data_IF_615034892806
#
_entry.id   IF_615034892806
#
_cell.length_a   1.000
_cell.length_b   1.000
_cell.length_c   1.000
_cell.angle_alpha   90.00
_cell.angle_beta   90.00
_cell.angle_gamma   90.00
#
_symmetry.space_group_name_H-M   'P 1'
#
loop_
_entity.id
_entity.type
_entity.pdbx_description
1 polymer ?
#
# COMPACT_ATOMS: atom_id res chain seq x y z
N UNK A 1 2.15 -5.60 -17.37
CA UNK A 1 2.35 -4.06 -17.81
C UNK A 1 0.76 -3.32 -17.15
N UNK A 2 1.12 -2.02 -16.91
CA UNK A 2 0.00 -1.18 -15.94
C UNK A 2 -0.18 0.40 -16.45
N UNK A 3 -1.79 0.21 -16.86
CA UNK A 3 -2.11 1.51 -17.80
C UNK A 3 -1.79 2.80 -16.78
N UNK A 4 -1.39 3.46 -16.82
CA UNK A 4 -1.41 5.04 -15.79
C UNK A 4 -1.61 6.02 -16.83
N UNK A 5 -1.91 7.71 -16.01
CA UNK A 5 -2.28 8.58 -16.75
C UNK A 5 -0.62 8.46 -17.52
N UNK A 6 0.48 8.05 -17.55
CA UNK A 6 1.87 8.47 -18.08
C UNK A 6 2.06 7.52 -19.45
N UNK A 7 1.16 6.32 -19.59
CA UNK A 7 0.56 5.37 -20.41
C UNK A 7 1.05 3.87 -19.51
N UNK A 8 1.42 3.39 -20.89
CA UNK A 8 1.42 1.98 -20.08
C UNK A 8 3.34 1.69 -19.59
N UNK A 9 3.06 1.08 -17.82
CA UNK A 9 4.70 1.28 -17.36
C UNK A 9 4.56 0.09 -16.57
N UNK A 10 5.71 -0.69 -16.22
CA UNK A 10 5.70 -1.13 -14.66
C UNK A 10 6.41 -0.45 -13.68
N UNK A 11 6.38 -1.12 -12.26
CA UNK A 11 6.82 -0.18 -11.32
C UNK A 11 8.62 -0.87 -10.71
N UNK A 12 9.50 0.00 -10.97
CA UNK A 12 10.49 -0.30 -10.47
C UNK A 12 11.05 0.36 -9.45
N UNK A 13 12.36 -0.23 -8.47
CA UNK A 13 13.30 0.31 -7.97
C UNK A 13 12.51 0.32 -6.46
N UNK A 14 12.39 1.83 -6.24
CA UNK A 14 11.95 2.33 -4.39
C UNK A 14 10.07 1.82 -4.63
N UNK A 15 9.58 2.17 -5.34
CA UNK A 15 8.46 2.33 -5.90
C UNK A 15 7.59 1.02 -5.89
N UNK A 16 8.36 -0.24 -6.71
CA UNK A 16 8.00 -1.63 -7.06
C UNK A 16 8.28 -1.79 -4.98
N UNK A 17 9.41 -1.89 -4.52
CA UNK A 17 9.75 -2.07 -3.21
C UNK A 17 8.67 -1.74 -2.26
N UNK A 18 8.17 -1.10 -2.11
CA UNK A 18 7.05 -0.40 -1.13
C UNK A 18 5.37 -0.99 -1.92
N UNK A 19 5.43 -1.16 -2.80
CA UNK A 19 3.82 -2.17 -3.39
C UNK A 19 4.18 -3.48 -2.94
N UNK A 20 5.39 -4.23 -3.43
CA UNK A 20 5.51 -5.87 -2.86
C UNK A 20 5.31 -5.82 -1.31
N UNK A 21 5.84 -4.88 -0.26
CA UNK A 21 5.55 -4.65 1.22
C UNK A 21 3.76 -5.34 1.36
N UNK A 22 3.61 -3.96 0.59
CA UNK A 22 2.13 -3.84 1.04
C UNK A 22 0.94 -5.16 0.81
N UNK A 23 1.46 -5.51 -0.26
CA UNK A 23 0.62 -6.70 -1.25
C UNK A 23 1.42 -7.71 -0.20
N UNK A 24 2.40 -8.28 0.34
CA UNK A 24 2.76 -9.21 0.60
C UNK A 24 2.20 -8.85 2.20
N UNK A 25 2.08 -7.93 2.70
CA UNK A 25 1.00 -8.09 4.13
C UNK A 25 -0.20 -8.43 4.23
N UNK A 26 -0.67 -7.63 2.79
CA UNK A 26 -2.14 -7.87 2.69
C UNK A 26 -2.17 -9.37 2.25
N UNK A 27 -1.43 -10.26 0.81
CA UNK A 27 -1.66 -11.72 0.86
C UNK A 27 -1.74 -12.44 2.18
N UNK A 28 -0.44 -12.22 3.53
CA UNK A 28 -0.31 -12.59 4.52
C UNK A 28 -2.08 -12.87 5.49
N UNK A 29 -2.67 -11.55 5.38
CA UNK A 29 -3.64 -11.63 6.07
C UNK A 29 -4.73 -12.16 6.03
N UNK A 30 -4.96 -12.37 4.72
CA UNK A 30 -5.83 -13.02 3.63
C UNK A 30 -5.55 -14.45 3.50
N UNK A 31 -4.45 -14.73 3.41
CA UNK A 31 -4.35 -16.04 3.59
C UNK A 31 -4.78 -17.04 5.00
N UNK A 32 -4.93 -16.09 5.97
CA UNK A 32 -4.69 -16.56 7.40
C UNK A 32 -6.13 -16.62 7.78
N UNK A 33 -6.86 -15.42 7.06
CA UNK A 33 -8.02 -15.00 7.37
C UNK A 33 -9.51 -15.89 7.36
N UNK A 34 -10.29 -16.46 8.21
CA UNK A 34 -11.26 -17.49 7.95
C UNK A 34 -12.59 -16.78 7.43
N UNK A 35 -13.03 -17.91 6.27
CA UNK A 35 -14.15 -17.33 5.54
C UNK A 35 -15.69 -16.83 6.36
N UNK A 36 -15.71 -17.39 7.37
CA UNK A 36 -16.35 -16.64 8.43
C UNK A 36 -16.10 -15.23 9.08
N UNK A 37 -14.97 -14.84 9.27
CA UNK A 37 -14.79 -13.91 9.02
C UNK A 37 -15.35 -12.29 8.82
N UNK A 38 -16.00 -12.48 7.77
CA UNK A 38 -16.90 -11.85 6.86
C UNK A 38 -16.10 -10.67 6.15
N UNK A 39 -16.56 -9.49 5.17
CA UNK A 39 -15.46 -9.08 4.20
C UNK A 39 -14.16 -8.25 4.82
N UNK A 40 -13.57 -8.04 3.63
CA UNK A 40 -11.60 -7.99 4.48
C UNK A 40 -11.61 -6.69 5.35
N UNK A 41 -11.13 -6.28 5.84
CA UNK A 41 -10.89 -5.16 6.34
C UNK A 41 -10.04 -3.77 6.06
N UNK A 42 -9.84 -4.00 4.37
CA UNK A 42 -8.93 -2.78 4.12
C UNK A 42 -9.97 -1.01 3.60
N UNK A 43 -11.29 -1.65 3.64
CA UNK A 43 -12.33 -0.30 3.69
C UNK A 43 -12.13 0.13 2.37
N UNK A 44 -12.55 -1.23 1.50
CA UNK A 44 -12.42 -1.03 -0.22
C UNK A 44 -13.50 -1.74 -0.27
N UNK A 45 -14.88 -1.71 -0.63
CA UNK A 45 -15.91 -2.59 -0.79
C UNK A 45 -15.57 -3.61 -1.93
N UNK A 46 -15.43 -2.89 -2.95
CA UNK A 46 -15.07 -4.16 -4.13
C UNK A 46 -13.69 -4.77 -3.94
N UNK A 47 -12.93 -5.15 -3.46
CA UNK A 47 -12.35 -6.09 -3.25
C UNK A 47 -12.68 -6.48 -1.36
N UNK A 48 -13.03 -5.91 -0.77
CA UNK A 48 -13.11 -6.29 0.60
C UNK A 48 -14.88 -7.69 0.81
N UNK A 49 -15.38 -7.25 -0.28
CA UNK A 49 -16.32 -8.55 -0.31
C UNK A 49 -16.56 -9.45 -0.99
N UNK A 50 -15.19 -9.50 -1.33
CA UNK A 50 -14.90 -10.48 -2.35
C UNK A 50 -14.32 -12.10 -1.61
N UNK A 51 -15.04 -13.46 -2.09
CA UNK A 51 -14.31 -14.51 -1.35
C UNK A 51 -12.56 -14.00 -1.42
N UNK A 52 -12.11 -15.11 -0.69
CA UNK A 52 -10.93 -15.29 0.05
C UNK A 52 -9.76 -15.49 -1.11
N UNK A 53 -10.37 -16.74 -1.94
CA UNK A 53 -10.01 -17.30 -3.12
C UNK A 53 -9.72 -16.12 -4.38
N UNK A 54 -10.76 -15.07 -4.65
CA UNK A 54 -10.92 -14.33 -5.69
C UNK A 54 -9.75 -12.84 -5.40
N UNK A 55 -10.01 -12.82 -3.61
CA UNK A 55 -8.73 -11.82 -3.25
C UNK A 55 -7.30 -11.98 -3.40
N UNK A 56 -7.02 -13.27 -3.22
CA UNK A 56 -5.55 -13.93 -3.57
C UNK A 56 -5.20 -13.72 -5.38
N UNK A 57 -6.40 -14.06 -5.70
CA UNK A 57 -6.27 -13.99 -7.46
C UNK A 57 -5.98 -12.75 -8.31
N UNK A 58 -6.85 -11.75 -7.57
CA UNK A 58 -6.77 -10.42 -7.84
C UNK A 58 -4.91 -9.79 -7.37
N UNK A 59 -4.64 -10.29 -6.03
CA UNK A 59 -3.06 -10.23 -5.33
C UNK A 59 -2.51 -10.25 -6.69
N UNK A 60 -2.29 -11.32 -6.81
CA UNK A 60 -1.15 -11.87 -7.81
C UNK A 60 -1.43 -11.57 -9.04
N UNK A 61 -3.26 -11.08 -9.96
CA UNK A 61 -3.09 -10.04 -11.10
C UNK A 61 -2.53 -9.14 -11.18
N UNK A 62 -2.84 -8.09 -9.75
CA UNK A 62 -1.87 -6.81 -9.89
C UNK A 62 -0.53 -7.09 -9.78
N UNK A 63 -0.14 -7.80 -9.21
CA UNK A 63 1.43 -8.30 -8.63
C UNK A 63 2.47 -8.06 -10.33
N UNK A 64 1.75 -9.20 -10.78
CA UNK A 64 2.23 -9.92 -12.20
C UNK A 64 1.99 -8.49 -13.17
N UNK A 65 0.55 -7.67 -13.30
CA UNK A 65 0.75 -6.63 -14.01
C UNK A 65 1.74 -5.25 -13.90
N UNK A 66 1.68 -5.23 -12.52
CA UNK A 66 2.84 -4.18 -12.24
C UNK A 66 4.27 -4.36 -12.25
N UNK A 67 4.79 -5.69 -12.22
CA UNK A 67 6.11 -5.92 -12.37
C UNK A 67 6.59 -6.53 -14.23
N UNK A 68 5.66 -7.16 -14.75
CA UNK A 68 6.19 -8.12 -15.88
C UNK A 68 5.47 -7.10 -17.32
N UNK A 69 6.98 -6.58 -17.85
CA UNK A 69 6.91 -5.74 -19.13
C UNK A 69 6.01 -7.00 -19.98
N UNK A 70 6.55 -8.08 -20.04
CA UNK A 70 6.22 -8.76 -21.42
C UNK A 70 4.59 -9.15 -21.07
N UNK A 71 4.14 -9.28 -19.86
CA UNK A 71 2.68 -9.60 -19.59
C UNK A 71 1.76 -8.33 -20.33
N UNK A 72 0.70 -8.64 -21.05
CA UNK A 72 -0.21 -7.77 -21.22
C UNK A 72 -1.46 -7.13 -19.71
N UNK A 73 -1.29 -5.80 -20.17
CA UNK A 73 -1.88 -5.00 -19.15
C UNK A 73 -3.23 -5.58 -18.67
N UNK A 74 -3.49 -6.23 -17.47
CA UNK A 74 -4.94 -6.54 -17.10
C UNK A 74 -5.81 -5.29 -17.55
N UNK A 75 -6.74 -5.67 -17.97
CA UNK A 75 -8.02 -5.25 -17.76
C UNK A 75 -8.42 -3.95 -16.43
N UNK A 76 -8.33 -2.49 -16.59
CA UNK A 76 -8.55 -1.80 -15.87
C UNK A 76 -10.01 -1.43 -15.05
N UNK A 77 -10.59 -2.53 -14.32
CA UNK A 77 -11.53 -2.68 -13.97
C UNK A 77 -11.80 -2.45 -12.40
N UNK A 78 -12.86 -1.74 -11.98
CA UNK A 78 -13.30 -2.20 -10.32
C UNK A 78 -12.53 -2.84 -9.54
N UNK A 79 -12.24 -3.88 -9.94
CA UNK A 79 -11.68 -4.76 -8.99
C UNK A 79 -10.02 -4.46 -9.06
N UNK A 80 -9.57 -4.40 -10.37
CA UNK A 80 -7.81 -4.19 -10.68
C UNK A 80 -7.88 -3.13 -9.84
N UNK A 81 -8.28 -2.07 -10.00
CA UNK A 81 -8.34 -0.86 -9.23
C UNK A 81 -8.55 -0.57 -7.74
N UNK A 82 -9.82 -1.10 -7.15
CA UNK A 82 -9.65 -1.71 -5.78
C UNK A 82 -9.07 -2.50 -5.73
N UNK A 83 -8.14 -3.79 -5.96
CA UNK A 83 -7.28 -4.23 -5.23
C UNK A 83 -5.74 -3.81 -5.02
N UNK A 84 -5.44 -2.11 -6.04
CA UNK A 84 -4.62 -1.69 -5.40
C UNK A 84 -4.63 -0.40 -4.66
N UNK A 85 -6.17 -0.04 -4.70
CA UNK A 85 -6.30 0.53 -3.36
C UNK A 85 -6.44 -0.38 -1.90
N UNK A 86 -6.75 -1.34 -1.65
CA UNK A 86 -6.62 -2.16 -0.58
C UNK A 86 -5.49 -2.33 -0.27
N UNK A 87 -4.50 -2.56 -1.04
CA UNK A 87 -2.73 -2.63 -0.86
C UNK A 87 -2.42 -1.30 -0.34
N UNK A 88 -2.65 -0.08 -0.20
CA UNK A 88 -2.22 1.06 -0.12
C UNK A 88 -2.81 1.35 1.16
N UNK A 89 -4.32 0.81 1.47
CA UNK A 89 -4.95 1.40 2.85
C UNK A 89 -4.13 0.56 3.55
N UNK A 90 -3.93 -0.97 3.16
CA UNK A 90 -3.00 -1.98 3.96
C UNK A 90 -1.64 -1.21 4.49
N UNK A 91 -1.17 -0.61 3.53
CA UNK A 91 0.28 0.36 3.81
C UNK A 91 -0.12 1.15 5.00
N UNK A 92 -1.38 2.50 4.41
CA UNK A 92 -1.84 3.31 5.34
C UNK A 92 -2.03 2.83 6.80
N UNK A 93 -2.66 1.67 7.10
CA UNK A 93 -2.95 0.97 8.68
C UNK A 93 -1.65 0.67 8.90
N UNK A 94 -0.59 0.20 8.27
CA UNK A 94 0.86 -0.43 9.23
C UNK A 94 1.84 0.93 9.65
N UNK A 95 1.18 2.02 8.75
CA UNK A 95 2.12 3.42 9.12
C UNK A 95 1.30 3.86 10.29
N UNK A 96 -0.40 3.47 10.41
CA UNK A 96 -0.91 4.33 11.75
C UNK A 96 -0.35 3.03 13.05
N UNK A 97 -0.30 1.65 12.53
CA UNK A 97 0.36 0.88 13.64
C UNK A 97 1.80 1.59 14.43
N UNK A 98 2.72 1.36 13.05
CA UNK A 98 4.00 2.30 13.23
C UNK A 98 4.11 2.94 14.44
N UNK A 99 3.31 4.27 14.13
CA UNK A 99 3.21 5.38 15.44
C UNK A 99 2.52 5.38 16.10
N UNK A 100 1.72 4.67 16.37
CA UNK A 100 1.31 4.08 17.80
C UNK A 100 2.35 3.26 18.89
N UNK A 101 2.43 2.27 18.05
CA UNK A 101 3.89 1.76 18.76
C UNK A 101 5.49 2.60 19.16
N UNK A 102 5.61 3.35 18.69
CA UNK A 102 6.52 4.48 19.03
C UNK A 102 6.35 5.53 19.69
N UNK A 103 5.16 5.71 19.84
CA UNK A 103 4.81 6.23 21.34
C UNK A 103 4.28 5.40 22.37
N UNK A 104 3.94 4.59 22.32
CA UNK A 104 3.90 3.29 23.58
C UNK A 104 5.45 3.12 23.86
N UNK A 105 6.14 3.21 22.98
CA UNK A 105 7.86 2.81 23.24
C UNK A 105 7.79 4.33 23.76
N UNK A 106 8.08 5.34 23.11
CA UNK A 106 7.89 6.69 24.21
C UNK A 106 7.40 6.89 25.47
N UNK A 107 6.28 6.77 25.44
CA UNK A 107 5.65 6.58 26.76
C UNK A 107 6.16 5.50 28.09
N UNK A 108 6.89 4.73 27.83
CA UNK A 108 6.99 3.04 28.65
C UNK A 108 8.86 3.07 28.51
N UNK A 109 9.39 4.15 28.12
CA UNK A 109 10.64 3.99 28.01
C UNK A 109 11.60 3.18 27.93
N UNK A 110 10.95 1.95 27.28
CA UNK A 110 11.37 1.23 26.14
C UNK A 110 12.40 1.44 25.06
N UNK A 111 13.45 0.42 24.99
CA UNK A 111 14.32 0.85 23.76
C UNK A 111 14.23 -0.60 22.86
N UNK A 112 12.74 -0.98 22.45
CA UNK A 112 12.44 -1.77 21.56
C UNK A 112 12.77 -1.92 19.94
N UNK A 113 14.14 -2.31 19.47
CA UNK A 113 14.52 -1.72 18.44
C UNK A 113 13.81 -3.13 17.72
N UNK A 114 13.23 -2.94 16.74
CA UNK A 114 12.60 -4.27 15.65
C UNK A 114 13.38 -3.68 14.33
N UNK A 115 13.94 -4.48 13.88
CA UNK A 115 15.02 -4.63 12.87
C UNK A 115 14.33 -4.57 11.12
N UNK A 116 12.65 -4.12 11.18
CA UNK A 116 12.28 -3.39 9.83
C UNK A 116 12.59 -2.44 9.55
N UNK A 117 12.88 -2.50 7.98
CA UNK A 117 12.77 -0.91 7.74
C UNK A 117 11.77 -0.30 8.33
N UNK A 118 11.32 0.65 8.43
CA UNK A 118 10.08 1.66 8.74
C UNK A 118 9.22 1.86 7.39
N UNK A 119 7.98 1.60 7.24
CA UNK A 119 7.07 1.28 6.12
C UNK A 119 7.24 2.68 5.89
N UNK A 120 7.63 4.02 6.80
CA UNK A 120 7.87 4.98 6.32
C UNK A 120 9.14 5.64 5.34
N UNK A 121 9.78 5.11 5.52
CA UNK A 121 11.37 5.05 5.40
C UNK A 121 11.27 4.51 3.53
N UNK A 122 10.21 3.49 3.58
CA UNK A 122 9.97 3.24 2.25
C UNK A 122 9.08 3.95 0.98
N UNK A 123 7.82 4.60 1.59
CA UNK A 123 7.34 5.62 1.19
C UNK A 123 7.90 6.87 1.33
N UNK A 124 8.96 7.19 1.88
CA UNK A 124 9.94 8.01 1.10
C UNK A 124 11.40 8.00 0.05
N UNK A 125 11.51 6.37 0.12
CA UNK A 125 12.43 6.24 -1.04
C UNK A 125 11.55 6.03 -2.27
N UNK A 126 10.23 5.92 -1.82
CA UNK A 126 9.29 5.46 -3.69
C UNK A 126 8.68 6.84 -4.06
N UNK A 127 8.49 7.96 -3.01
CA UNK A 127 8.30 9.64 -3.16
C UNK A 127 9.63 10.07 -3.56
N UNK A 128 10.46 10.22 -3.59
CA UNK A 128 12.03 10.43 -4.14
C UNK A 128 12.41 10.08 -5.34
N UNK A 129 12.02 8.70 -5.39
CA UNK A 129 12.48 8.36 -6.96
C UNK A 129 11.38 8.69 -8.15
N UNK A 130 9.88 9.01 -7.92
CA UNK A 130 8.65 9.81 -8.48
C UNK A 130 9.11 11.07 -8.74
N UNK A 131 9.78 11.45 -8.03
CA UNK A 131 9.69 12.91 -7.61
C UNK A 131 8.88 13.91 -7.38
N UNK A 132 7.95 13.39 -6.45
CA UNK A 132 7.13 13.62 -5.91
C UNK A 132 7.73 15.08 -4.84
N UNK A 133 7.47 16.23 -5.03
CA UNK A 133 7.53 17.52 -4.05
C UNK A 133 6.85 16.82 -3.24
N UNK A 134 7.23 17.10 -1.75
CA UNK A 134 6.76 17.08 -0.24
C UNK A 134 7.40 18.22 0.30
N UNK A 135 6.17 18.81 1.42
CA UNK A 135 7.06 19.01 2.29
C UNK A 135 8.19 18.61 3.18
N UNK A 136 8.53 19.40 4.14
CA UNK A 136 9.13 18.20 4.89
C UNK A 136 7.41 17.92 6.08
N UNK A 137 7.84 16.69 6.69
CA UNK A 137 6.83 15.45 7.41
C UNK A 137 7.14 16.77 8.73
N UNK A 138 6.02 17.26 9.23
CA UNK A 138 5.92 18.32 10.15
C UNK A 138 5.74 17.24 11.54
N UNK A 139 4.62 16.86 11.75
CA UNK A 139 3.92 16.04 12.71
C UNK A 139 4.67 14.90 12.97
N UNK A 140 5.41 14.29 14.27
CA UNK A 140 6.09 13.24 14.85
C UNK A 140 5.41 12.23 15.21
N UNK A 141 4.10 12.61 15.77
CA UNK A 141 2.97 11.19 16.09
C UNK A 141 1.80 11.82 15.75
N UNK A 142 0.71 10.74 16.31
CA UNK A 142 -0.59 11.03 16.09
C UNK A 142 -1.06 11.03 14.59
N UNK A 143 -2.81 11.60 14.98
CA UNK A 143 -3.48 11.56 13.76
C UNK A 143 -2.59 12.87 13.19
N UNK A 144 -2.22 14.12 13.22
CA UNK A 144 -1.65 14.57 12.05
C UNK A 144 -0.36 13.83 11.46
N UNK A 145 0.00 13.28 12.26
CA UNK A 145 1.47 11.94 11.02
C UNK A 145 0.55 11.70 10.12
N UNK A 146 -0.34 11.17 10.86
CA UNK A 146 -1.08 9.92 10.05
C UNK A 146 -1.60 11.04 8.60
N UNK A 147 -2.03 11.64 9.08
CA UNK A 147 -2.58 12.90 7.92
C UNK A 147 -1.71 13.18 6.45
N UNK A 148 -0.77 13.61 7.17
CA UNK A 148 0.73 13.50 6.14
C UNK A 148 1.41 12.28 5.52
N UNK A 149 1.27 11.49 6.22
CA UNK A 149 1.10 10.13 5.16
C UNK A 149 0.41 9.84 4.32
N UNK A 150 -0.79 9.98 4.98
CA UNK A 150 -1.53 9.45 3.98
C UNK A 150 -1.54 10.35 2.97
N UNK A 151 -1.52 11.90 2.84
CA UNK A 151 -1.59 12.55 1.73
C UNK A 151 -0.69 12.24 0.51
N UNK A 152 0.44 11.74 0.89
CA UNK A 152 1.55 11.56 0.23
C UNK A 152 1.35 9.85 -0.04
N UNK A 153 0.79 8.89 0.37
CA UNK A 153 0.20 7.61 0.05
C UNK A 153 -0.53 7.76 -1.14
N UNK A 154 -1.38 9.20 -0.95
CA UNK A 154 -2.49 8.96 -1.87
C UNK A 154 -2.04 9.87 -3.32
N UNK A 155 -0.84 10.41 -2.98
CA UNK A 155 -0.20 10.94 -4.79
C UNK A 155 0.59 9.83 -5.19
N UNK A 156 1.11 9.17 -4.65
CA UNK A 156 1.66 7.83 -5.15
C UNK A 156 0.56 6.73 -5.62
N UNK A 157 -0.50 6.40 -4.93
CA UNK A 157 -1.76 5.91 -5.71
C UNK A 157 -2.08 6.32 -7.12
N UNK A 158 -2.18 7.74 -6.95
CA UNK A 158 -3.03 8.40 -7.80
C UNK A 158 -2.29 8.06 -9.57
N UNK A 159 -0.90 7.75 -9.25
CA UNK A 159 -0.06 8.05 -10.40
C UNK A 159 0.05 6.39 -10.76
N UNK A 160 -0.89 5.51 -10.31
CA UNK A 160 -0.89 4.26 -10.59
C UNK A 160 -2.22 4.09 -11.22
N UNK A 161 -3.40 5.45 -10.84
CA UNK A 161 -4.84 4.89 -11.16
C UNK A 161 -4.94 5.70 -13.12
N UNK A 162 -6.25 5.47 -13.59
CA UNK A 162 -6.42 6.36 -14.84
C UNK A 162 -7.10 7.25 -14.68
N UNK A 163 -7.56 7.46 -14.09
CA UNK A 163 -8.43 8.81 -13.46
C UNK A 163 -8.38 9.87 -12.62
N UNK A 164 -7.54 10.54 -13.87
CA UNK A 164 -7.54 12.32 -13.53
C UNK A 164 -8.44 12.82 -14.30
#
# INVERSE_FOLDING_TARGET
MWWTSAGERVLRGAEWELFREGLSCLWDEVEVSEEEDGPGTTGIAVFDDLPKAERLALLATVAKGLTDEDEPCPDLTALTEGTVAAIFAHIRYHIEVEIELEEEVSASGSSGRGRSRPLRDMVLAAADQVGIERGPLHAESGGDALAEWSDLLNELRDRMDTLG
#
